data_IF_353864725439
#
_entry.id   IF_353864725439
#
_cell.length_a   1.000
_cell.length_b   1.000
_cell.length_c   1.000
_cell.angle_alpha   90.00
_cell.angle_beta   90.00
_cell.angle_gamma   90.00
#
_symmetry.space_group_name_H-M   'P 1'
#
loop_
_entity.id
_entity.type
_entity.pdbx_description
1 polymer ?
#
# COMPACT_ATOMS: atom_id res chain seq x y z
N UNK A 1 -2.42 25.34 6.41
CA UNK A 1 -0.80 25.09 6.53
C UNK A 1 -0.85 24.70 8.20
N UNK A 2 -0.82 23.49 8.45
CA UNK A 2 -0.77 22.58 9.59
C UNK A 2 0.03 22.92 10.51
N UNK A 3 0.13 23.49 11.43
CA UNK A 3 1.17 24.01 12.48
C UNK A 3 1.05 23.24 13.39
N UNK A 4 2.37 22.36 13.56
CA UNK A 4 2.71 21.15 14.41
C UNK A 4 3.17 21.80 15.42
N UNK A 5 2.98 21.68 16.75
CA UNK A 5 3.54 22.39 17.75
C UNK A 5 4.81 21.32 17.94
N UNK A 6 5.70 22.48 18.51
CA UNK A 6 7.11 22.18 18.51
C UNK A 6 7.57 21.29 19.77
N UNK A 7 6.49 21.10 20.76
CA UNK A 7 6.59 19.97 21.66
C UNK A 7 6.80 18.85 21.29
N UNK A 8 7.51 18.41 20.28
CA UNK A 8 7.90 17.19 19.94
C UNK A 8 9.44 16.69 20.32
N UNK A 9 9.71 16.78 21.84
CA UNK A 9 10.65 16.30 22.41
C UNK A 9 11.35 15.00 22.31
N UNK A 10 11.83 14.74 21.40
CA UNK A 10 12.64 13.41 21.69
C UNK A 10 11.92 12.78 22.75
N UNK A 11 11.41 11.34 22.99
CA UNK A 11 11.10 9.85 23.94
C UNK A 11 11.59 9.15 22.61
N UNK A 12 12.72 8.15 23.30
CA UNK A 12 13.24 6.87 22.53
C UNK A 12 11.79 6.19 22.53
N UNK A 13 10.83 6.19 22.40
CA UNK A 13 9.15 5.52 22.10
C UNK A 13 9.09 4.87 20.60
N UNK A 14 8.13 3.55 20.68
CA UNK A 14 7.66 3.26 19.30
C UNK A 14 6.75 4.11 18.48
N UNK A 15 6.89 4.29 16.98
CA UNK A 15 6.37 4.83 15.98
C UNK A 15 4.75 4.78 16.13
N UNK A 16 4.27 3.96 16.98
CA UNK A 16 2.85 3.59 17.24
C UNK A 16 2.23 4.17 18.62
N UNK A 17 3.00 4.79 19.40
CA UNK A 17 3.21 5.95 20.75
C UNK A 17 2.96 7.43 20.03
N UNK A 18 3.74 7.57 19.22
CA UNK A 18 4.07 8.77 18.27
C UNK A 18 2.85 9.54 17.71
N UNK A 19 1.88 8.11 17.10
CA UNK A 19 0.95 8.37 16.22
C UNK A 19 -0.42 8.22 17.17
N UNK A 20 -0.47 7.70 18.08
CA UNK A 20 -1.64 8.17 18.93
C UNK A 20 -1.43 9.25 19.38
N UNK A 21 -0.40 9.74 19.87
CA UNK A 21 -0.51 11.19 20.99
C UNK A 21 -1.14 12.53 19.81
N UNK A 22 -0.46 12.29 18.87
CA UNK A 22 -0.37 13.02 17.12
C UNK A 22 -2.22 13.07 17.18
N UNK A 23 -2.88 12.14 16.75
CA UNK A 23 -4.63 11.96 16.96
C UNK A 23 -5.01 12.18 18.11
N UNK A 24 -4.74 12.34 19.62
CA UNK A 24 -5.64 12.74 20.71
C UNK A 24 -5.26 13.90 20.38
N UNK A 25 -4.01 14.39 20.30
CA UNK A 25 -3.75 16.72 19.92
C UNK A 25 -4.83 16.89 18.93
N UNK A 26 -5.16 16.57 18.20
CA UNK A 26 -5.50 16.38 16.55
C UNK A 26 -7.11 16.57 17.24
N UNK A 27 -7.12 15.80 17.68
CA UNK A 27 -8.89 15.46 18.42
C UNK A 27 -9.44 16.61 18.87
N UNK A 28 -8.72 17.39 20.24
CA UNK A 28 -8.42 17.74 20.95
C UNK A 28 -8.89 19.51 20.61
N UNK A 29 -7.84 19.63 19.31
CA UNK A 29 -7.65 20.94 18.58
C UNK A 29 -8.73 20.98 17.20
N UNK A 30 -9.77 20.12 17.84
CA UNK A 30 -10.78 19.61 16.58
C UNK A 30 -10.41 20.18 15.09
N UNK A 31 -9.33 19.72 14.82
CA UNK A 31 -8.54 19.55 13.65
C UNK A 31 -9.18 17.75 13.04
N UNK A 32 -9.34 17.94 11.87
CA UNK A 32 -10.16 16.43 10.86
C UNK A 32 -8.76 15.74 10.92
N UNK A 33 -8.86 14.48 11.47
CA UNK A 33 -7.79 13.46 11.51
C UNK A 33 -7.80 12.65 9.93
N UNK A 34 -6.43 12.71 9.37
CA UNK A 34 -6.48 12.17 7.97
C UNK A 34 -7.15 10.51 7.81
N UNK A 35 -8.11 10.40 6.97
CA UNK A 35 -8.14 9.38 6.99
C UNK A 35 -7.02 8.12 6.58
N UNK A 36 -6.95 6.55 6.71
CA UNK A 36 -5.59 6.08 6.37
C UNK A 36 -5.51 5.40 5.18
N UNK A 37 -4.64 6.06 4.47
CA UNK A 37 -4.15 5.68 3.07
C UNK A 37 -4.34 4.58 2.18
N UNK A 38 -4.33 3.21 3.20
CA UNK A 38 -4.94 1.73 3.36
C UNK A 38 -6.42 1.18 3.39
N UNK A 39 -7.14 2.59 2.99
CA UNK A 39 -8.46 2.28 2.77
C UNK A 39 -9.18 2.42 1.52
N UNK A 40 -8.30 2.12 0.26
CA UNK A 40 -8.17 2.38 -1.12
C UNK A 40 -9.08 0.95 -1.37
N UNK A 41 -10.70 0.88 -1.98
CA UNK A 41 -10.66 -0.34 -2.19
C UNK A 41 -9.73 -1.03 -3.37
N UNK A 42 -9.01 -2.32 -3.33
CA UNK A 42 -8.28 -2.46 -4.61
C UNK A 42 -9.26 -3.19 -5.47
N UNK A 43 -9.34 -2.84 -6.89
CA UNK A 43 -9.68 -3.94 -7.33
C UNK A 43 -9.15 -5.45 -7.53
N UNK A 44 -8.01 -5.31 -7.42
CA UNK A 44 -7.35 -7.00 -8.01
C UNK A 44 -7.11 -7.19 -9.50
N UNK A 45 -7.54 -5.85 -10.56
CA UNK A 45 -7.40 -5.85 -11.86
C UNK A 45 -6.14 -4.42 -12.12
N UNK A 46 -5.34 -5.92 -12.69
CA UNK A 46 -4.09 -5.37 -13.23
C UNK A 46 -3.67 -5.87 -14.35
N UNK A 47 -3.68 -4.66 -15.03
CA UNK A 47 -3.90 -4.39 -16.93
C UNK A 47 -2.26 -3.98 -17.28
N UNK A 48 -1.54 -4.92 -18.02
CA UNK A 48 -0.30 -4.84 -17.84
C UNK A 48 0.20 -5.10 -19.47
N UNK A 49 0.70 -4.24 -20.33
CA UNK A 49 1.00 -4.12 -21.20
C UNK A 49 2.48 -4.87 -21.67
N UNK A 50 2.51 -5.87 -22.13
CA UNK A 50 4.02 -6.44 -22.54
C UNK A 50 4.04 -6.93 -23.86
N UNK A 51 5.23 -6.73 -24.62
CA UNK A 51 5.93 -7.22 -25.57
C UNK A 51 5.16 -8.42 -26.01
N UNK A 52 4.80 -8.91 -27.27
CA UNK A 52 4.38 -10.23 -27.32
C UNK A 52 5.55 -11.42 -27.84
N UNK A 53 6.88 -11.35 -27.67
CA UNK A 53 7.33 -12.37 -27.33
C UNK A 53 7.23 -12.38 -25.87
N UNK A 54 7.41 -11.48 -24.50
CA UNK A 54 7.50 -12.01 -23.59
C UNK A 54 6.08 -12.75 -22.75
N UNK A 55 5.05 -12.16 -23.53
CA UNK A 55 3.33 -12.86 -23.49
C UNK A 55 3.60 -14.19 -23.76
N UNK A 56 4.46 -14.42 -25.07
CA UNK A 56 4.51 -16.43 -25.58
C UNK A 56 5.37 -16.62 -24.90
N UNK A 57 6.71 -16.58 -24.07
CA UNK A 57 7.35 -17.17 -22.99
C UNK A 57 6.37 -17.55 -21.91
N UNK A 58 5.55 -16.05 -21.33
CA UNK A 58 4.79 -16.57 -20.35
C UNK A 58 3.67 -17.79 -20.64
N UNK A 59 2.89 -17.67 -21.34
CA UNK A 59 1.91 -18.58 -21.90
C UNK A 59 2.07 -19.65 -22.41
N UNK A 60 3.33 -20.05 -23.06
CA UNK A 60 4.47 -21.50 -22.89
C UNK A 60 4.12 -21.91 -21.25
N UNK A 61 4.81 -21.46 -20.57
CA UNK A 61 5.21 -21.67 -18.96
C UNK A 61 3.71 -22.06 -17.94
N UNK A 62 2.97 -21.07 -18.66
CA UNK A 62 1.91 -21.18 -17.95
C UNK A 62 0.86 -22.12 -17.88
N UNK A 63 0.99 -22.77 -19.84
CA UNK A 63 0.61 -24.50 -20.18
C UNK A 63 1.57 -25.33 -19.63
N UNK A 64 2.39 -25.08 -19.42
CA UNK A 64 3.40 -26.38 -18.64
C UNK A 64 3.12 -26.76 -18.05
N UNK A 65 2.67 -25.81 -16.54
CA UNK A 65 2.07 -25.53 -15.36
C UNK A 65 0.78 -25.96 -15.68
N UNK A 66 0.28 -26.21 -16.48
CA UNK A 66 -1.00 -26.43 -16.85
C UNK A 66 -2.45 -25.62 -15.42
N UNK A 67 -1.77 -24.56 -15.46
CA UNK A 67 -2.35 -22.87 -14.75
C UNK A 67 -2.47 -22.15 -15.67
N UNK A 68 -3.77 -20.90 -15.18
CA UNK A 68 -3.74 -20.08 -16.04
C UNK A 68 -2.69 -18.93 -16.51
N UNK A 69 -2.51 -17.79 -17.28
CA UNK A 69 -1.73 -16.90 -17.15
C UNK A 69 -1.97 -15.96 -16.05
N UNK A 70 -2.51 -15.64 -15.97
CA UNK A 70 -2.67 -14.72 -14.53
C UNK A 70 -2.34 -15.69 -13.51
N UNK A 71 -2.66 -16.48 -12.93
CA UNK A 71 -2.20 -17.58 -12.06
C UNK A 71 -0.55 -17.51 -12.03
N UNK A 72 -0.17 -17.86 -13.16
CA UNK A 72 1.09 -18.10 -13.35
C UNK A 72 1.96 -16.61 -13.10
N UNK A 73 1.38 -15.05 -13.28
CA UNK A 73 2.55 -14.36 -13.11
C UNK A 73 1.93 -13.88 -11.64
N UNK A 74 0.84 -14.20 -10.87
CA UNK A 74 0.53 -14.12 -9.92
C UNK A 74 1.34 -14.94 -8.74
N UNK A 75 2.13 -15.82 -9.19
CA UNK A 75 3.27 -16.51 -8.28
C UNK A 75 4.42 -16.16 -8.65
N UNK A 76 4.46 -15.29 -9.34
CA UNK A 76 5.98 -15.04 -9.80
C UNK A 76 6.27 -12.95 -9.03
N UNK A 77 4.98 -12.80 -8.52
CA UNK A 77 5.47 -11.46 -8.05
C UNK A 77 5.36 -11.52 -6.45
#
# INVERSE_FOLDING_TARGET
MCRIPISFMVRRSSRMDLVSEVVEDMQHNGEEVPVPLSHGKYSGKFQLRIPPELHRKLAIQAAENGVSLNRYISSKL
#
